data_IF_165546053748
#
_entry.id   IF_165546053748
#
_cell.length_a   1.000
_cell.length_b   1.000
_cell.length_c   1.000
_cell.angle_alpha   90.00
_cell.angle_beta   90.00
_cell.angle_gamma   90.00
#
_symmetry.space_group_name_H-M   'P 1'
#
loop_
_entity.id
_entity.type
_entity.pdbx_description
1 polymer ?
#
# COMPACT_ATOMS: atom_id res chain seq x y z
N UNK A 1 16.50 65.62 33.76
CA UNK A 1 16.06 64.37 32.78
C UNK A 1 15.11 63.74 32.64
N UNK A 2 13.66 64.15 31.91
CA UNK A 2 12.33 63.13 32.18
C UNK A 2 12.20 62.25 31.18
N UNK A 3 12.56 61.34 30.73
CA UNK A 3 12.39 60.95 29.64
C UNK A 3 10.57 60.70 28.89
N UNK A 4 10.21 60.88 27.95
CA UNK A 4 9.12 60.90 27.31
C UNK A 4 8.61 59.71 27.09
N UNK A 5 7.60 59.18 27.79
CA UNK A 5 7.01 57.97 27.47
C UNK A 5 6.56 57.84 26.07
N UNK A 6 7.28 56.77 25.53
CA UNK A 6 7.05 56.51 24.35
C UNK A 6 5.36 55.40 24.34
N UNK A 7 4.63 56.19 23.63
CA UNK A 7 3.51 55.57 23.08
C UNK A 7 3.88 54.39 22.05
N UNK A 8 3.42 53.42 22.73
CA UNK A 8 3.62 52.03 21.91
C UNK A 8 1.99 52.15 21.03
N UNK A 9 2.20 51.59 20.18
CA UNK A 9 1.03 51.89 18.94
C UNK A 9 0.78 50.50 18.92
N UNK A 10 -0.90 50.31 19.15
CA UNK A 10 -1.27 49.50 19.59
C UNK A 10 -1.66 48.77 18.23
N UNK A 11 -1.98 47.77 17.78
CA UNK A 11 -2.55 46.83 16.51
C UNK A 11 -4.09 47.05 16.57
N UNK A 12 -4.40 48.01 15.54
CA UNK A 12 -5.72 48.44 15.02
C UNK A 12 -6.29 46.84 14.45
N UNK A 13 -7.99 46.83 14.71
CA UNK A 13 -8.61 45.70 14.42
C UNK A 13 -8.67 45.40 12.74
N UNK A 14 -7.97 46.68 11.59
CA UNK A 14 -8.19 46.63 10.52
C UNK A 14 -7.10 45.87 10.07
N UNK A 15 -5.67 45.92 10.57
CA UNK A 15 -4.70 45.10 10.54
C UNK A 15 -5.22 43.94 10.96
N UNK A 16 -5.74 43.41 12.05
CA UNK A 16 -5.64 42.05 12.19
C UNK A 16 -7.14 41.73 10.89
N UNK A 17 -7.51 42.23 10.60
CA UNK A 17 -8.66 41.56 9.59
C UNK A 17 -7.63 41.67 8.40
N UNK A 18 -6.98 42.10 7.58
CA UNK A 18 -5.93 41.90 6.81
C UNK A 18 -5.65 40.78 6.91
N UNK A 19 -4.48 40.51 7.22
CA UNK A 19 -3.95 39.68 8.14
C UNK A 19 -4.57 37.91 8.13
N UNK A 20 -5.96 38.39 8.34
CA UNK A 20 -6.68 37.44 8.66
C UNK A 20 -7.21 36.57 7.22
N UNK A 21 -7.57 37.56 6.90
CA UNK A 21 -7.68 37.66 4.94
C UNK A 21 -6.40 37.13 4.42
N UNK A 22 -5.22 37.74 4.16
CA UNK A 22 -4.83 36.54 3.18
C UNK A 22 -3.81 35.68 4.05
N UNK A 23 -3.89 35.10 5.20
CA UNK A 23 -4.17 33.35 6.01
C UNK A 23 -5.19 32.93 5.30
N UNK A 24 -6.60 33.33 5.29
CA UNK A 24 -7.16 32.68 4.61
C UNK A 24 -7.27 32.15 3.22
N UNK A 25 -6.55 33.22 2.59
CA UNK A 25 -6.48 33.25 1.09
C UNK A 25 -5.36 32.25 0.84
N UNK A 26 -4.35 31.98 1.29
CA UNK A 26 -2.73 31.18 1.31
C UNK A 26 -3.35 29.92 1.93
N UNK A 27 -4.45 29.87 2.54
CA UNK A 27 -4.77 28.32 3.56
C UNK A 27 -5.67 27.79 1.95
N UNK A 28 -6.69 28.70 1.17
CA UNK A 28 -7.53 28.30 0.44
C UNK A 28 -6.75 27.85 -0.90
N UNK A 29 -5.36 28.14 -1.44
CA UNK A 29 -4.73 27.72 -2.14
C UNK A 29 -3.73 26.82 -2.02
N UNK A 30 -3.72 26.45 -0.51
CA UNK A 30 -2.83 24.84 -0.30
C UNK A 30 -4.14 23.64 -0.03
N UNK A 31 -5.36 23.75 -0.11
CA UNK A 31 -6.45 22.64 0.35
C UNK A 31 -6.10 21.76 -1.28
N UNK A 32 -6.03 22.06 -2.83
CA UNK A 32 -5.88 21.36 -4.07
C UNK A 32 -4.80 20.42 -3.67
N UNK A 33 -3.62 21.15 -3.26
CA UNK A 33 -2.28 21.03 -3.17
C UNK A 33 -2.23 19.57 -2.24
N UNK A 34 -2.98 19.05 -0.56
CA UNK A 34 -2.85 18.32 -0.03
C UNK A 34 -3.41 17.52 -0.56
N UNK A 35 -4.71 17.72 -0.98
CA UNK A 35 -5.43 16.19 -1.87
C UNK A 35 -4.27 15.39 -2.78
N UNK A 36 -3.93 15.81 -3.48
CA UNK A 36 -2.84 15.36 -4.91
C UNK A 36 -1.84 14.84 -3.89
N UNK A 37 -1.47 15.24 -2.72
CA UNK A 37 -0.33 14.53 -2.01
C UNK A 37 -0.64 13.53 -1.44
N UNK A 38 -2.38 13.45 -0.81
CA UNK A 38 -2.87 12.11 -0.03
C UNK A 38 -2.78 11.02 -1.14
N UNK A 39 -3.19 11.54 -2.52
CA UNK A 39 -3.08 10.32 -3.22
C UNK A 39 -1.74 9.54 -4.00
N UNK A 40 -1.06 10.55 -4.14
CA UNK A 40 0.51 9.80 -4.60
C UNK A 40 1.16 9.16 -2.92
N UNK A 41 0.17 9.63 -2.05
CA UNK A 41 0.30 8.87 -1.13
C UNK A 41 0.22 7.43 -1.15
N UNK A 42 -0.93 7.25 -1.17
CA UNK A 42 -1.60 6.12 -1.16
C UNK A 42 -0.94 5.09 -2.60
N UNK A 43 -0.96 5.62 -3.46
CA UNK A 43 -0.29 5.07 -4.58
C UNK A 43 1.30 4.64 -4.09
N UNK A 44 2.25 5.56 -3.51
CA UNK A 44 3.26 5.01 -3.76
C UNK A 44 3.66 3.87 -2.32
N UNK A 45 2.53 3.78 -1.35
CA UNK A 45 2.48 3.12 -0.13
C UNK A 45 1.69 1.67 -0.99
N UNK A 46 1.07 1.50 -2.05
CA UNK A 46 0.48 0.72 -2.22
C UNK A 46 1.60 -0.06 -3.61
N UNK A 47 2.24 0.92 -4.22
CA UNK A 47 3.24 -0.15 -4.71
C UNK A 47 4.56 -0.25 -4.19
N UNK A 48 4.93 0.17 -2.53
CA UNK A 48 5.42 -0.59 -1.77
C UNK A 48 5.54 -1.75 -1.35
N UNK A 49 4.45 -1.93 -0.49
CA UNK A 49 3.22 -3.04 -0.43
C UNK A 49 3.45 -4.20 -1.45
N UNK A 50 3.10 -4.42 -2.91
CA UNK A 50 3.17 -4.97 -3.61
C UNK A 50 4.87 -5.35 -3.77
N UNK A 51 5.42 -4.70 -3.61
CA UNK A 51 6.98 -5.23 -3.76
C UNK A 51 7.49 -5.82 -2.50
N UNK A 52 7.28 -5.42 -0.93
CA UNK A 52 7.08 -6.15 0.10
C UNK A 52 6.70 -7.87 -0.69
N UNK A 53 5.48 -7.54 -1.03
CA UNK A 53 4.47 -9.24 -0.87
C UNK A 53 5.39 -9.77 -2.31
N UNK A 54 5.75 -9.28 -3.22
CA UNK A 54 6.55 -10.25 -4.32
C UNK A 54 8.17 -10.84 -3.33
N UNK A 55 8.53 -9.62 -2.26
CA UNK A 55 10.40 -10.09 -1.56
C UNK A 55 9.47 -11.31 -0.62
N UNK A 56 8.37 -11.08 0.05
CA UNK A 56 7.68 -12.38 1.36
C UNK A 56 7.96 -13.40 0.38
N UNK A 57 6.92 -13.56 -0.87
CA UNK A 57 6.56 -15.23 -1.40
C UNK A 57 8.32 -15.58 -2.31
N UNK A 58 9.19 -14.65 -2.35
CA UNK A 58 10.38 -15.32 -2.53
C UNK A 58 11.11 -16.28 -1.58
N UNK A 59 10.97 -15.03 -0.47
CA UNK A 59 11.79 -15.71 0.94
C UNK A 59 11.06 -17.49 1.17
N UNK A 60 9.48 -17.31 0.75
CA UNK A 60 8.84 -18.61 1.30
C UNK A 60 9.89 -19.52 0.16
N UNK A 61 9.66 -19.13 -1.42
CA UNK A 61 10.26 -20.23 -1.95
C UNK A 61 11.54 -20.67 -2.02
N UNK A 62 12.16 -19.80 -1.49
CA UNK A 62 14.04 -20.01 -0.76
C UNK A 62 13.73 -21.33 0.36
N UNK A 63 12.84 -21.23 1.35
CA UNK A 63 12.59 -21.95 2.21
C UNK A 63 12.55 -23.26 1.85
N UNK A 64 11.37 -23.12 1.41
CA UNK A 64 10.15 -24.68 0.87
C UNK A 64 10.54 -24.75 -0.61
N UNK A 65 11.34 -24.43 -1.76
CA UNK A 65 11.50 -24.85 -2.97
C UNK A 65 9.93 -25.21 -3.81
N UNK A 66 8.84 -24.57 -2.87
CA UNK A 66 7.80 -24.25 -3.86
C UNK A 66 6.76 -23.56 -3.43
N UNK A 67 5.78 -23.36 -4.72
CA UNK A 67 4.72 -22.03 -4.18
C UNK A 67 3.51 -22.94 -3.81
N UNK A 68 3.01 -22.24 -2.49
CA UNK A 68 1.59 -22.50 -1.57
C UNK A 68 0.65 -22.64 -2.54
N UNK A 69 0.57 -22.61 -3.94
CA UNK A 69 -0.42 -22.99 -5.36
C UNK A 69 0.21 -24.10 -6.15
N UNK A 70 -0.75 -24.60 -6.87
CA UNK A 70 -0.49 -25.84 -8.36
C UNK A 70 -0.91 -24.88 -9.32
N UNK A 71 -1.25 -23.93 -9.76
CA UNK A 71 -2.22 -23.16 -10.29
C UNK A 71 -1.31 -21.90 -10.85
N UNK A 72 -1.46 -21.01 -11.98
CA UNK A 72 -1.42 -19.71 -11.71
C UNK A 72 -2.31 -18.53 -11.91
N UNK A 73 -3.49 -19.21 -10.95
CA UNK A 73 -4.53 -18.16 -10.59
C UNK A 73 -4.20 -17.30 -9.61
N UNK A 74 -5.39 -16.11 -9.50
CA UNK A 74 -5.00 -15.02 -8.35
C UNK A 74 -5.19 -15.69 -7.13
N UNK A 75 -4.27 -15.24 -6.47
CA UNK A 75 -4.08 -15.82 -5.14
C UNK A 75 -3.86 -14.25 -3.92
N UNK A 76 -4.91 -14.54 -3.53
CA UNK A 76 -5.51 -13.24 -2.05
C UNK A 76 -4.86 -13.30 -1.31
N UNK A 77 -4.16 -12.01 -1.09
CA UNK A 77 -3.55 -11.78 0.40
C UNK A 77 -4.66 -12.02 1.80
N UNK A 78 -5.76 -12.86 1.93
CA UNK A 78 -6.72 -12.81 2.78
C UNK A 78 -6.06 -12.85 4.17
N UNK A 79 -6.74 -13.49 5.01
CA UNK A 79 -6.18 -13.43 6.61
C UNK A 79 -5.59 -14.79 6.77
N UNK A 80 -6.41 -15.79 6.17
CA UNK A 80 -5.48 -17.14 6.25
C UNK A 80 -4.06 -17.29 5.93
N UNK A 81 -4.12 -16.43 4.94
CA UNK A 81 -2.55 -16.56 3.96
C UNK A 81 -2.04 -16.13 4.86
N UNK A 82 -2.35 -14.41 4.87
CA UNK A 82 -1.65 -14.03 6.26
C UNK A 82 -1.35 -14.22 7.64
N UNK A 83 -2.01 -15.31 8.39
CA UNK A 83 -1.64 -15.95 9.95
C UNK A 83 -0.83 -17.16 8.94
N UNK A 84 -0.74 -17.50 7.99
CA UNK A 84 -0.02 -18.55 7.48
C UNK A 84 1.50 -18.31 7.22
N UNK A 85 1.76 -16.87 6.90
CA UNK A 85 2.83 -16.10 6.78
C UNK A 85 3.86 -15.44 7.80
N UNK A 86 2.72 -15.63 8.64
CA UNK A 86 3.32 -14.97 10.16
C UNK A 86 3.29 -16.08 10.87
N UNK A 87 3.58 -16.93 10.89
CA UNK A 87 3.57 -18.24 11.80
C UNK A 87 2.55 -18.54 13.21
N UNK A 88 1.47 -17.49 12.79
CA UNK A 88 0.36 -17.69 13.98
C UNK A 88 -0.57 -18.73 14.12
N UNK A 89 -0.58 -19.54 13.03
CA UNK A 89 -1.56 -20.62 13.30
C UNK A 89 -1.76 -21.61 14.95
N UNK A 90 -2.62 -21.78 15.53
CA UNK A 90 -2.88 -22.85 16.72
C UNK A 90 -1.78 -24.16 16.42
N UNK A 91 -2.44 -24.91 15.40
CA UNK A 91 -1.99 -26.29 14.23
C UNK A 91 -0.71 -25.98 13.45
N UNK A 92 0.08 -26.99 13.31
CA UNK A 92 0.81 -26.89 11.89
C UNK A 92 0.04 -26.54 11.01
N UNK A 93 0.49 -25.44 9.82
CA UNK A 93 -0.50 -25.00 8.43
C UNK A 93 0.50 -25.63 7.58
N UNK A 94 -0.01 -27.18 6.97
CA UNK A 94 1.07 -27.68 5.74
C UNK A 94 1.55 -27.32 5.35
N UNK A 95 1.06 -25.74 4.82
CA UNK A 95 1.82 -24.45 3.78
C UNK A 95 3.03 -24.13 4.83
N UNK A 96 3.55 -23.69 6.03
CA UNK A 96 4.22 -23.32 6.69
C UNK A 96 4.64 -24.42 8.00
N UNK A 97 5.53 -25.71 7.79
CA UNK A 97 5.49 -26.71 8.60
C UNK A 97 6.96 -26.39 9.67
N UNK A 98 6.94 -25.48 8.90
CA UNK A 98 8.48 -24.88 9.54
C UNK A 98 8.28 -23.77 10.65
N UNK A 99 6.83 -22.89 10.74
CA UNK A 99 6.97 -21.83 11.20
C UNK A 99 7.52 -20.79 11.24
N UNK A 100 8.06 -21.00 9.93
CA UNK A 100 9.04 -19.76 9.63
C UNK A 100 8.35 -18.33 9.99
N UNK A 101 8.49 -17.33 10.02
CA UNK A 101 7.21 -15.87 9.96
C UNK A 101 8.48 -15.11 8.87
N UNK A 102 7.40 -14.97 7.54
CA UNK A 102 8.02 -14.64 6.59
C UNK A 102 7.60 -12.99 6.10
N UNK A 103 6.56 -13.01 6.84
CA UNK A 103 5.55 -11.98 6.61
C UNK A 103 5.00 -11.00 8.65
N UNK A 104 5.18 -9.54 8.65
CA UNK A 104 4.28 -9.14 9.51
C UNK A 104 3.63 -7.47 8.76
N UNK A 105 3.09 -7.86 8.65
CA UNK A 105 2.34 -6.44 8.68
C UNK A 105 1.67 -5.26 9.58
N UNK A 106 1.94 -4.03 9.50
CA UNK A 106 0.94 -3.30 10.10
C UNK A 106 -0.42 -4.03 10.41
N UNK A 107 -0.63 -3.82 11.45
CA UNK A 107 -2.38 -4.35 12.01
C UNK A 107 -2.91 -3.22 11.30
N UNK A 108 -2.89 -1.82 11.08
CA UNK A 108 -3.15 -0.23 10.32
C UNK A 108 -3.31 -1.24 8.56
N UNK A 109 -2.50 -2.01 8.61
CA UNK A 109 -2.97 -2.46 6.97
C UNK A 109 -3.75 -3.58 6.73
N UNK A 110 -4.55 -4.31 7.45
CA UNK A 110 -5.06 -5.17 7.84
C UNK A 110 -6.75 -4.75 8.28
N UNK A 111 -7.48 -5.45 6.91
CA UNK A 111 -8.99 -5.44 7.54
C UNK A 111 -9.51 -6.46 8.32
N UNK A 112 -10.97 -5.76 9.18
CA UNK A 112 -11.41 -6.74 10.20
C UNK A 112 -11.45 -8.40 9.95
N UNK A 113 -10.84 -8.72 8.49
CA UNK A 113 -11.02 -10.11 8.58
C UNK A 113 -9.01 -10.51 8.56
N UNK A 114 -8.75 -9.95 8.66
CA UNK A 114 -7.11 -9.66 8.61
C UNK A 114 -6.73 -10.02 7.50
N UNK A 115 -7.32 -9.77 6.21
CA UNK A 115 -7.24 -9.50 5.00
C UNK A 115 -5.73 -8.47 5.16
N UNK A 116 -4.50 -8.48 4.31
CA UNK A 116 -3.72 -7.84 3.87
C UNK A 116 -4.22 -6.89 2.70
N UNK A 117 -4.92 -5.40 2.87
CA UNK A 117 -5.38 -4.32 2.12
C UNK A 117 -4.35 -3.44 1.78
N UNK A 118 -4.97 -2.72 0.55
CA UNK A 118 -4.38 -1.85 -0.14
C UNK A 118 -5.01 -0.35 0.45
N UNK A 119 -4.49 0.99 0.57
CA UNK A 119 -4.97 2.23 1.30
C UNK A 119 -6.87 2.23 0.57
N UNK A 120 -6.87 1.87 -0.18
CA UNK A 120 -8.51 1.79 -0.89
C UNK A 120 -9.10 0.57 -0.37
N UNK A 121 -8.70 -0.14 0.73
CA UNK A 121 -9.62 -1.33 1.15
C UNK A 121 -9.71 -2.91 0.21
N UNK A 122 -8.70 -2.67 -0.97
CA UNK A 122 -8.80 -3.86 -1.80
C UNK A 122 -8.12 -4.68 -1.01
N UNK A 123 -8.35 -6.34 -1.03
CA UNK A 123 -7.05 -7.42 -1.03
C UNK A 123 -6.23 -7.21 -2.08
N UNK A 124 -4.97 -7.12 -1.18
CA UNK A 124 -3.80 -7.39 -2.23
C UNK A 124 -3.98 -8.97 -2.69
N UNK A 125 -3.10 -9.14 -4.01
CA UNK A 125 -3.62 -9.99 -4.68
C UNK A 125 -1.98 -10.75 -5.38
N UNK A 126 -1.66 -11.75 -5.36
CA UNK A 126 -0.74 -12.15 -5.87
C UNK A 126 -0.77 -13.82 -7.14
N UNK A 127 0.51 -13.10 -8.16
CA UNK A 127 0.33 -14.74 -8.56
C UNK A 127 1.55 -15.60 -9.40
N UNK A 128 1.83 -16.83 -9.16
CA UNK A 128 2.98 -16.97 -8.68
C UNK A 128 3.46 -17.87 -10.68
N UNK A 129 4.69 -18.30 -10.57
CA UNK A 129 5.05 -19.01 -11.93
C UNK A 129 4.88 -20.04 -11.12
N UNK A 130 3.82 -20.83 -11.49
CA UNK A 130 3.53 -22.40 -11.09
C UNK A 130 3.91 -22.97 -12.21
N UNK A 131 4.17 -22.76 -13.74
CA UNK A 131 4.58 -23.73 -14.85
C UNK A 131 6.26 -23.94 -15.03
N UNK A 132 6.91 -22.87 -13.79
CA UNK A 132 8.37 -22.69 -14.10
C UNK A 132 8.98 -22.11 -15.46
N UNK A 133 8.20 -21.35 -16.32
CA UNK A 133 8.79 -20.96 -17.38
C UNK A 133 9.32 -19.71 -17.56
N UNK A 134 8.63 -19.11 -16.11
CA UNK A 134 9.56 -17.40 -15.80
C UNK A 134 8.60 -16.59 -16.39
N UNK A 135 7.36 -16.61 -16.48
CA UNK A 135 6.41 -15.85 -17.33
C UNK A 135 5.48 -16.27 -16.49
N UNK A 136 4.43 -14.58 -16.34
CA UNK A 136 3.40 -14.42 -15.15
C UNK A 136 2.65 -13.57 -16.35
N UNK A 137 1.55 -14.21 -16.68
CA UNK A 137 0.24 -13.01 -17.58
C UNK A 137 0.07 -12.29 -16.24
N UNK A 138 -0.38 -10.89 -16.17
CA UNK A 138 -0.38 -9.80 -15.57
C UNK A 138 -2.19 -9.87 -15.71
N UNK A 139 -2.41 -9.09 -14.46
CA UNK A 139 -3.65 -8.81 -14.45
C UNK A 139 -4.54 -8.11 -15.64
N UNK A 140 -5.26 -8.30 -15.72
CA UNK A 140 -6.42 -7.40 -17.22
C UNK A 140 -6.33 -8.27 -18.78
N UNK A 141 -5.55 -9.09 -18.66
CA UNK A 141 -5.08 -10.05 -19.81
C UNK A 141 -4.18 -9.43 -21.09
N UNK A 142 -3.01 -9.01 -20.70
CA UNK A 142 -2.24 -8.29 -22.09
C UNK A 142 -1.11 -9.63 -22.67
N UNK A 143 -0.61 -9.08 -23.69
CA UNK A 143 0.12 -10.56 -24.17
C UNK A 143 1.55 -10.05 -24.04
N UNK A 144 1.82 -9.38 -23.22
CA UNK A 144 3.57 -9.11 -22.48
C UNK A 144 3.31 -9.99 -20.73
N UNK A 145 3.73 -10.85 -21.07
CA UNK A 145 4.36 -12.01 -20.14
C UNK A 145 5.33 -10.84 -19.04
N UNK A 146 5.00 -10.85 -17.43
CA UNK A 146 5.69 -10.20 -17.22
C UNK A 146 7.31 -11.52 -16.82
N UNK A 147 8.66 -11.27 -16.63
CA UNK A 147 9.51 -11.80 -16.64
C UNK A 147 10.08 -11.42 -15.33
N UNK A 148 8.96 -12.57 -14.26
CA UNK A 148 9.38 -12.57 -12.79
C UNK A 148 8.63 -14.00 -12.31
N UNK A 149 9.07 -14.63 -11.29
CA UNK A 149 8.51 -15.36 -10.25
C UNK A 149 7.60 -15.71 -10.04
N UNK A 150 7.23 -14.31 -9.27
CA UNK A 150 6.06 -13.91 -8.54
C UNK A 150 5.62 -12.51 -9.07
N UNK A 151 4.51 -12.36 -9.06
CA UNK A 151 3.98 -10.82 -9.08
C UNK A 151 2.86 -10.55 -8.22
N UNK A 152 3.01 -9.50 -7.57
CA UNK A 152 1.92 -8.70 -6.31
C UNK A 152 1.42 -7.67 -7.36
N UNK A 153 -0.02 -7.47 -7.43
CA UNK A 153 -0.38 -6.24 -7.22
C UNK A 153 -1.93 -5.88 -6.29
N UNK A 154 -1.68 -4.71 -6.36
CA UNK A 154 -2.93 -3.87 -5.72
C UNK A 154 -4.19 -3.46 -7.20
N UNK A 155 -4.53 -3.49 -6.92
CA UNK A 155 -6.49 -3.29 -7.72
C UNK A 155 -6.89 -1.59 -7.89
N UNK A 156 -6.14 -0.98 -7.50
CA UNK A 156 -6.15 0.70 -6.94
C UNK A 156 -7.43 0.97 -6.38
N UNK A 157 -7.89 2.48 -6.67
CA UNK A 157 -9.09 2.78 -5.84
C UNK A 157 -10.14 2.19 -6.69
N UNK A 158 -10.42 1.82 -8.04
CA UNK A 158 -11.44 1.09 -8.73
C UNK A 158 -11.89 -0.01 -8.65
N UNK A 159 -10.87 -0.84 -7.37
CA UNK A 159 -10.86 -2.34 -7.28
C UNK A 159 -11.09 -3.37 -8.40
N UNK A 160 -11.07 -3.11 -9.48
CA UNK A 160 -11.30 -3.65 -10.41
C UNK A 160 -10.21 -4.15 -11.41
N UNK A 161 -9.13 -5.12 -11.25
CA UNK A 161 -8.12 -5.81 -11.95
C UNK A 161 -8.13 -5.50 -13.54
N UNK A 162 -9.34 -5.85 -14.26
CA UNK A 162 -9.11 -5.66 -15.54
C UNK A 162 -9.09 -4.33 -16.02
N UNK A 163 -9.07 -3.60 -15.19
CA UNK A 163 -9.16 -1.93 -15.89
C UNK A 163 -7.94 -1.76 -15.28
N UNK A 164 -6.40 -2.21 -15.92
CA UNK A 164 -5.10 -1.97 -15.44
C UNK A 164 -4.52 -0.40 -15.44
N UNK A 165 -5.28 0.52 -16.00
CA UNK A 165 -4.89 2.12 -15.66
C UNK A 165 -4.66 2.32 -14.43
N UNK A 166 -4.68 2.06 -12.91
CA UNK A 166 -4.63 2.36 -11.72
C UNK A 166 -3.82 0.92 -10.81
N UNK A 167 -4.01 0.17 -11.79
CA UNK A 167 -3.48 -0.98 -10.41
C UNK A 167 -2.13 -0.76 -10.29
N UNK A 168 -1.69 -0.88 -9.46
CA UNK A 168 -0.12 -0.66 -8.72
C UNK A 168 0.78 -2.10 -8.76
N UNK A 169 2.07 -1.95 -9.34
CA UNK A 169 2.27 -3.37 -9.60
C UNK A 169 3.48 -3.71 -8.84
N UNK A 170 4.19 -4.90 -8.41
CA UNK A 170 5.58 -4.99 -7.82
C UNK A 170 6.51 -4.93 -8.95
N UNK A 171 6.19 -4.80 -10.40
CA UNK A 171 7.62 -4.87 -11.46
C UNK A 171 7.03 -3.39 -12.15
#
# INVERSE_FOLDING_TARGET
MKKKPETKNGFTLIELLVVIGILAILAALLMPAINTMIKKGEQAQAQADAKLLASVWMKYFNEYGIWPVQNELDYAMNGEVVLMLRAYFKTSDPRNPKRIVFFEPDESALNSANDFVDPWGNVYKVRFDATRDGRIVPPGGGIDAVLAPVIAWSSGPDGQDATTNDNLTSW
#
